data_IF_820736336555
#
_entry.id   IF_820736336555
#
_cell.length_a   1.000
_cell.length_b   1.000
_cell.length_c   1.000
_cell.angle_alpha   90.00
_cell.angle_beta   90.00
_cell.angle_gamma   90.00
#
_symmetry.space_group_name_H-M   'P 1'
#
loop_
_entity.id
_entity.type
_entity.pdbx_description
1 polymer ?
#
# COMPACT_ATOMS: atom_id res chain seq x y z
N UNK A 1 -47.25 45.59 36.55
CA UNK A 1 -46.07 44.44 36.63
C UNK A 1 -44.82 45.15 36.75
N UNK A 2 -43.93 44.58 38.33
CA UNK A 2 -42.84 45.20 38.99
C UNK A 2 -41.89 44.96 38.50
N UNK A 3 -41.38 46.20 38.16
CA UNK A 3 -39.43 46.18 37.93
C UNK A 3 -38.45 45.13 37.93
N UNK A 4 -38.98 44.45 39.24
CA UNK A 4 -38.08 43.62 39.78
C UNK A 4 -38.37 42.37 39.18
N UNK A 5 -39.38 41.59 38.41
CA UNK A 5 -39.48 40.66 37.54
C UNK A 5 -39.33 40.61 36.15
N UNK A 6 -39.22 41.93 35.92
CA UNK A 6 -37.96 41.96 34.59
C UNK A 6 -37.33 41.75 34.28
N UNK A 7 -36.17 42.24 35.75
CA UNK A 7 -35.04 42.15 35.40
C UNK A 7 -34.68 40.51 35.95
N UNK A 8 -35.22 39.70 36.43
CA UNK A 8 -34.90 38.27 36.58
C UNK A 8 -35.31 37.45 35.55
N UNK A 9 -36.58 37.66 34.29
CA UNK A 9 -36.28 37.03 33.12
C UNK A 9 -35.11 37.49 32.26
N UNK A 10 -34.61 38.51 32.55
CA UNK A 10 -33.94 39.19 31.35
C UNK A 10 -32.21 38.49 31.77
N UNK A 11 -32.21 38.14 33.22
CA UNK A 11 -31.21 37.52 33.54
C UNK A 11 -31.19 36.04 33.30
N UNK A 12 -32.24 35.56 33.54
CA UNK A 12 -32.66 33.82 33.07
C UNK A 12 -32.27 33.65 31.28
N UNK A 13 -32.48 34.41 31.09
CA UNK A 13 -32.82 34.26 29.16
C UNK A 13 -31.42 34.73 28.72
N UNK A 14 -30.29 35.66 29.73
CA UNK A 14 -28.80 35.65 29.43
C UNK A 14 -27.97 34.58 29.85
N UNK A 15 -28.57 34.22 31.08
CA UNK A 15 -27.46 32.37 31.36
C UNK A 15 -27.96 31.63 30.30
N UNK A 16 -29.55 31.15 30.17
CA UNK A 16 -29.55 30.07 29.45
C UNK A 16 -28.67 30.35 27.75
N UNK A 17 -28.82 31.59 26.98
CA UNK A 17 -28.32 31.38 25.83
C UNK A 17 -26.62 31.30 26.19
N UNK A 18 -25.88 31.79 26.97
CA UNK A 18 -24.57 31.67 27.55
C UNK A 18 -24.41 29.93 27.90
N UNK A 19 -25.29 29.35 28.53
CA UNK A 19 -24.86 27.77 28.14
C UNK A 19 -25.46 26.75 27.23
N UNK A 20 -25.89 27.70 26.22
CA UNK A 20 -26.63 27.45 24.94
C UNK A 20 -25.28 27.35 23.84
N UNK A 21 -24.48 28.80 23.95
CA UNK A 21 -23.33 29.13 23.11
C UNK A 21 -22.27 28.21 23.68
N UNK A 22 -21.54 27.90 24.82
CA UNK A 22 -20.53 27.02 25.16
C UNK A 22 -21.21 25.52 25.04
N UNK A 23 -22.10 24.81 25.04
CA UNK A 23 -22.58 23.73 24.53
C UNK A 23 -22.28 23.17 23.25
N UNK A 24 -22.80 24.06 22.06
CA UNK A 24 -22.05 24.32 20.57
C UNK A 24 -20.89 24.48 20.36
N UNK A 25 -19.72 24.40 21.12
CA UNK A 25 -18.54 24.18 20.52
C UNK A 25 -18.46 22.76 20.62
N UNK A 26 -19.53 22.31 19.69
CA UNK A 26 -18.92 20.87 19.30
C UNK A 26 -17.44 20.49 18.70
N UNK A 27 -16.97 19.62 19.26
CA UNK A 27 -15.67 19.74 18.72
C UNK A 27 -15.31 19.83 17.20
N UNK A 28 -14.97 20.82 16.10
CA UNK A 28 -14.32 20.35 14.66
C UNK A 28 -13.81 19.36 15.14
N UNK A 29 -14.13 18.22 14.10
CA UNK A 29 -13.55 17.24 14.35
C UNK A 29 -12.18 17.51 13.21
N UNK A 30 -10.96 17.35 13.76
CA UNK A 30 -10.14 17.59 13.08
C UNK A 30 -9.78 16.89 12.08
N UNK A 31 -10.66 17.42 10.76
CA UNK A 31 -10.22 16.14 9.18
C UNK A 31 -8.50 15.73 9.24
N UNK A 32 -8.35 15.36 9.61
CA UNK A 32 -6.27 14.99 9.26
C UNK A 32 -6.18 14.58 7.95
N UNK A 33 -5.62 15.60 7.03
CA UNK A 33 -5.68 15.58 5.46
C UNK A 33 -4.51 14.41 5.51
N UNK A 34 -4.60 13.01 5.28
CA UNK A 34 -3.34 12.24 4.55
C UNK A 34 -3.57 12.90 2.82
N UNK A 35 -2.53 11.79 2.62
CA UNK A 35 -2.57 11.85 0.86
C UNK A 35 -3.42 11.28 0.57
N UNK A 36 -3.30 11.77 -1.23
CA UNK A 36 -4.10 10.88 -2.14
C UNK A 36 -3.75 9.35 -2.07
N UNK A 37 -2.76 8.70 -1.84
CA UNK A 37 -1.88 7.52 -1.66
C UNK A 37 -2.94 6.58 -0.47
N UNK A 38 -3.03 7.25 0.66
CA UNK A 38 -3.33 7.10 1.65
C UNK A 38 -4.95 6.55 1.66
N UNK A 39 -5.84 7.88 0.82
CA UNK A 39 -7.04 7.45 0.49
C UNK A 39 -7.34 6.39 -0.26
N UNK A 40 -6.61 5.73 -1.12
CA UNK A 40 -6.50 5.12 -2.03
C UNK A 40 -6.29 3.46 -1.74
N UNK A 41 -5.44 3.36 -0.47
CA UNK A 41 -5.44 1.94 -0.28
C UNK A 41 -5.94 1.76 0.92
N UNK A 42 -6.67 3.13 1.67
CA UNK A 42 -8.13 2.82 2.87
C UNK A 42 -9.15 2.30 1.75
N UNK A 43 -9.77 2.86 0.62
CA UNK A 43 -10.44 2.49 -0.07
C UNK A 43 -10.72 1.09 -0.72
N UNK A 44 -9.23 0.67 -0.53
CA UNK A 44 -9.07 -0.83 -1.57
C UNK A 44 -9.19 -1.76 -0.12
N UNK A 45 -8.75 -1.17 0.87
CA UNK A 45 -8.75 -2.05 2.08
C UNK A 45 -10.34 -2.63 2.43
N UNK A 46 -11.08 -1.29 2.30
CA UNK A 46 -12.43 -1.51 2.59
C UNK A 46 -12.85 -2.63 1.84
N UNK A 47 -12.29 -2.64 0.56
CA UNK A 47 -12.70 -3.79 -0.20
C UNK A 47 -12.41 -5.08 0.07
N UNK A 48 -11.40 -5.18 0.76
CA UNK A 48 -10.85 -6.86 0.80
C UNK A 48 -11.10 -6.82 2.49
N UNK A 49 -11.79 -7.37 2.87
CA UNK A 49 -12.28 -7.16 4.30
C UNK A 49 -11.52 -8.30 4.65
N UNK A 50 -11.01 -8.16 6.38
CA UNK A 50 -10.55 -9.21 7.01
C UNK A 50 -11.50 -9.78 7.53
N UNK A 51 -10.90 -11.36 7.79
CA UNK A 51 -11.71 -12.25 8.68
C UNK A 51 -11.25 -12.79 10.17
N UNK A 52 -11.62 -13.69 11.31
CA UNK A 52 -10.85 -14.15 12.05
C UNK A 52 -10.23 -14.99 11.86
N UNK A 53 -9.49 -15.44 10.96
CA UNK A 53 -8.73 -16.55 10.76
C UNK A 53 -7.03 -15.25 10.26
N UNK A 54 -7.37 -14.79 9.86
CA UNK A 54 -6.10 -13.48 9.26
C UNK A 54 -5.05 -13.23 10.42
N UNK A 55 -4.26 -13.37 9.78
CA UNK A 55 -2.94 -12.67 10.74
C UNK A 55 -2.88 -10.98 9.67
N UNK A 56 -2.76 -9.86 10.17
CA UNK A 56 -2.75 -9.24 10.26
C UNK A 56 -1.74 -7.99 10.56
N UNK A 57 -0.35 -7.95 9.06
CA UNK A 57 0.79 -7.00 9.23
C UNK A 57 0.02 -5.55 9.44
N UNK A 58 0.00 -4.36 10.49
CA UNK A 58 -0.62 -3.11 10.28
C UNK A 58 0.33 -2.02 10.53
N UNK A 59 0.94 -1.37 9.59
CA UNK A 59 2.16 -0.10 9.63
C UNK A 59 1.93 0.82 8.59
N UNK A 60 3.09 1.22 8.83
CA UNK A 60 3.54 2.34 7.27
C UNK A 60 3.81 1.42 6.11
N UNK A 61 4.90 2.59 5.89
CA UNK A 61 5.92 1.86 4.52
C UNK A 61 6.69 0.70 4.55
N UNK A 62 6.95 0.98 5.86
CA UNK A 62 7.74 -0.64 6.11
C UNK A 62 7.13 -1.76 6.26
N UNK A 63 6.16 -2.16 6.49
CA UNK A 63 4.89 -2.83 6.47
C UNK A 63 4.73 -2.94 5.47
N UNK A 64 3.76 -1.95 4.52
CA UNK A 64 3.69 -2.13 3.26
C UNK A 64 4.48 -2.83 2.02
N UNK A 65 5.82 -2.04 2.43
CA UNK A 65 7.16 -2.82 1.53
C UNK A 65 7.37 -4.57 1.88
N UNK A 66 6.45 -5.30 2.53
CA UNK A 66 6.50 -6.62 3.13
C UNK A 66 5.61 -7.44 2.06
N UNK A 67 6.23 -8.34 1.26
CA UNK A 67 4.95 -9.35 0.75
C UNK A 67 4.89 -10.41 1.52
N UNK A 68 4.30 -10.23 2.87
CA UNK A 68 3.93 -11.29 4.12
C UNK A 68 3.16 -12.34 3.58
N UNK A 69 2.31 -12.35 2.66
CA UNK A 69 1.73 -13.92 2.72
C UNK A 69 2.91 -14.67 1.45
N UNK A 70 3.49 -14.21 0.72
CA UNK A 70 4.44 -14.87 -0.02
C UNK A 70 5.41 -15.08 1.05
N UNK A 71 5.97 -14.54 1.60
CA UNK A 71 7.61 -15.21 2.65
C UNK A 71 6.95 -15.59 3.64
N UNK A 72 5.60 -16.36 4.21
CA UNK A 72 5.06 -17.21 4.84
C UNK A 72 4.59 -18.09 4.16
N UNK A 73 4.15 -17.93 2.81
CA UNK A 73 3.16 -19.14 2.09
C UNK A 73 2.17 -18.94 2.35
N UNK A 74 1.04 -18.11 3.17
CA UNK A 74 -0.12 -18.18 3.79
C UNK A 74 -1.01 -17.26 3.35
N UNK A 75 -2.14 -17.39 2.69
CA UNK A 75 -2.70 -16.66 1.73
C UNK A 75 -3.42 -15.78 3.37
N UNK A 76 -3.71 -16.09 4.51
CA UNK A 76 -4.76 -15.69 5.64
C UNK A 76 -3.68 -14.15 5.96
N UNK A 77 -2.35 -13.91 5.70
CA UNK A 77 -1.73 -13.04 6.05
C UNK A 77 -1.78 -11.89 5.13
N UNK A 78 -2.38 -10.54 5.55
CA UNK A 78 -2.95 -9.53 5.24
C UNK A 78 -2.10 -8.48 5.15
N UNK A 79 -1.44 -7.82 4.30
CA UNK A 79 -0.40 -6.64 4.51
C UNK A 79 -1.60 -5.65 4.84
N UNK A 80 -1.82 -4.81 5.62
CA UNK A 80 -2.31 -3.38 5.92
C UNK A 80 -1.27 -2.17 6.60
N UNK A 81 0.04 -2.37 5.84
CA UNK A 81 0.37 -0.95 5.65
C UNK A 81 0.26 -0.06 4.87
N UNK A 82 0.58 1.36 5.05
CA UNK A 82 -0.09 2.51 4.05
C UNK A 82 1.41 3.12 4.22
N UNK A 83 2.22 3.84 2.95
CA UNK A 83 3.23 4.58 2.95
C UNK A 83 2.75 6.09 3.62
N UNK A 84 3.98 6.67 4.23
CA UNK A 84 3.66 7.68 5.10
C UNK A 84 2.39 7.77 6.29
N UNK A 85 2.15 6.32 6.52
CA UNK A 85 1.05 6.75 7.56
C UNK A 85 1.87 6.74 8.86
N UNK A 86 0.77 7.44 9.94
CA UNK A 86 0.99 7.86 11.25
C UNK A 86 0.46 7.74 11.95
N UNK A 87 0.56 7.52 13.83
CA UNK A 87 -0.17 6.33 14.48
C UNK A 87 -1.69 6.92 14.64
N UNK A 88 -1.85 8.60 14.43
CA UNK A 88 -3.23 8.77 14.10
C UNK A 88 -3.68 8.37 12.95
N UNK A 89 -3.20 8.23 11.71
CA UNK A 89 -3.84 7.54 9.89
C UNK A 89 -4.33 6.05 10.56
N UNK A 90 -3.79 5.60 11.15
CA UNK A 90 -4.16 3.84 11.47
C UNK A 90 -4.87 4.13 12.26
N UNK A 91 -5.13 5.32 13.58
CA UNK A 91 -6.45 5.19 14.30
C UNK A 91 -7.81 5.43 13.47
N UNK A 92 -7.44 6.49 12.65
CA UNK A 92 -8.57 6.74 11.45
C UNK A 92 -9.27 5.60 10.77
N UNK A 93 -7.95 4.63 10.73
CA UNK A 93 -8.83 3.56 9.64
C UNK A 93 -8.79 2.56 10.17
N UNK A 94 -8.86 1.94 11.49
CA UNK A 94 -8.46 0.56 12.57
C UNK A 94 -9.54 -0.55 12.20
N UNK A 95 -10.89 0.45 12.13
CA UNK A 95 -11.82 -0.43 11.95
C UNK A 95 -11.82 -1.30 10.44
N UNK A 96 -11.60 -0.70 9.64
CA UNK A 96 -11.52 -1.49 8.66
C UNK A 96 -10.86 -3.28 8.93
N UNK A 97 -9.57 -3.19 9.64
CA UNK A 97 -9.57 -4.55 10.35
C UNK A 97 -10.03 -4.87 11.80
N UNK A 98 -10.75 -4.22 12.73
CA UNK A 98 -11.22 -4.53 13.39
C UNK A 98 -11.87 -5.75 13.47
N UNK A 99 -13.02 -4.58 12.59
CA UNK A 99 -14.64 -5.44 12.11
C UNK A 99 -14.46 -6.95 11.65
N UNK A 100 -13.20 -7.33 11.24
CA UNK A 100 -13.27 -8.62 11.24
C UNK A 100 -12.78 -9.59 11.90
N UNK A 101 -12.13 -9.03 13.45
CA UNK A 101 -11.98 -9.89 14.68
C UNK A 101 -10.74 -10.67 14.26
N UNK A 102 -9.70 -10.14 13.83
CA UNK A 102 -8.59 -10.97 13.36
C UNK A 102 -7.72 -11.80 14.26
N UNK A 103 -7.40 -13.18 14.09
CA UNK A 103 -6.37 -13.67 15.01
C UNK A 103 -5.29 -13.23 15.69
N UNK A 104 -4.83 -12.17 14.77
CA UNK A 104 -3.64 -11.56 14.86
C UNK A 104 -3.19 -10.36 14.63
N UNK A 105 -2.40 -9.94 15.17
CA UNK A 105 -2.48 -8.07 14.90
C UNK A 105 -0.85 -8.14 15.17
N UNK A 106 0.10 -7.67 13.81
CA UNK A 106 1.43 -7.49 14.28
C UNK A 106 1.80 -5.53 14.00
N UNK A 107 1.66 -4.60 14.58
CA UNK A 107 1.69 -3.48 14.85
C UNK A 107 3.23 -2.99 14.83
N UNK A 108 3.81 -2.64 13.52
CA UNK A 108 4.79 -1.38 13.87
C UNK A 108 4.51 -0.05 13.42
N UNK A 109 4.78 1.41 13.61
CA UNK A 109 4.08 2.37 13.33
C UNK A 109 4.74 3.40 14.45
N UNK A 110 5.30 4.59 13.71
CA UNK A 110 5.97 6.20 14.97
C UNK A 110 6.62 6.80 14.13
N UNK A 111 7.36 6.06 13.25
CA UNK A 111 8.34 6.79 12.29
C UNK A 111 8.19 7.62 11.19
N UNK A 112 7.03 7.61 10.89
CA UNK A 112 7.06 8.85 10.34
C UNK A 112 6.67 10.12 10.97
N UNK A 113 5.95 9.77 12.11
CA UNK A 113 5.08 10.74 13.24
C UNK A 113 6.96 11.61 13.95
N UNK A 114 8.06 10.81 14.21
CA UNK A 114 8.84 11.51 14.59
C UNK A 114 9.75 12.51 12.99
N UNK A 115 9.23 11.66 11.79
CA UNK A 115 9.69 12.69 10.75
C UNK A 115 9.03 14.06 10.74
N UNK A 116 7.66 14.32 11.19
CA UNK A 116 6.99 15.13 11.56
C UNK A 116 7.33 16.08 12.47
N UNK A 117 8.85 15.85 13.48
CA UNK A 117 9.14 16.22 14.69
C UNK A 117 8.15 16.14 16.04
N UNK A 118 7.14 15.13 16.03
CA UNK A 118 6.26 14.85 16.98
C UNK A 118 7.27 13.98 18.41
N UNK A 119 7.00 14.68 19.37
CA UNK A 119 7.79 13.95 20.79
C UNK A 119 7.70 12.46 21.06
N UNK A 120 8.45 11.69 21.42
CA UNK A 120 8.22 10.36 22.10
C UNK A 120 7.31 10.07 22.82
N UNK A 121 6.54 11.49 24.05
CA UNK A 121 5.64 11.30 24.92
C UNK A 121 4.30 11.24 23.84
N UNK A 122 3.92 12.40 23.23
CA UNK A 122 3.25 12.58 22.40
C UNK A 122 2.89 11.53 21.31
N UNK A 123 3.92 10.84 20.65
CA UNK A 123 3.72 9.42 20.18
C UNK A 123 3.32 8.04 20.63
N UNK A 124 3.48 7.52 21.96
CA UNK A 124 3.40 7.01 22.74
C UNK A 124 1.66 7.23 23.43
N UNK A 125 1.64 8.54 23.51
CA UNK A 125 0.14 8.68 23.74
C UNK A 125 -1.05 8.60 23.07
N UNK A 126 -0.48 9.03 21.56
CA UNK A 126 -1.42 8.29 20.67
C UNK A 126 -1.55 6.95 20.38
N UNK A 127 0.03 5.75 20.29
CA UNK A 127 -0.15 4.88 20.69
C UNK A 127 -1.55 4.06 21.39
N UNK A 128 -1.13 4.58 22.68
CA UNK A 128 -1.73 4.09 23.94
C UNK A 128 -2.91 4.11 23.60
N UNK A 129 -3.72 4.76 23.14
CA UNK A 129 -5.03 5.23 22.44
C UNK A 129 -5.74 3.81 21.71
N UNK A 130 -4.52 3.61 20.39
CA UNK A 130 -4.33 2.71 19.65
C UNK A 130 -4.79 1.49 19.64
N UNK A 131 -3.84 1.22 20.94
CA UNK A 131 -3.98 -0.01 21.46
C UNK A 131 -5.23 -0.47 22.37
N UNK A 132 -5.79 0.36 23.37
CA UNK A 132 -7.06 0.52 24.19
C UNK A 132 -8.25 0.29 23.09
N UNK A 133 -8.21 1.23 21.75
CA UNK A 133 -8.93 0.84 20.53
C UNK A 133 -8.87 -0.65 20.76
N UNK A 134 -7.92 -1.36 20.15
CA UNK A 134 -7.97 -2.61 19.47
C UNK A 134 -7.87 -3.96 20.47
N UNK A 135 -7.71 -3.88 21.76
CA UNK A 135 -7.83 -4.53 22.86
C UNK A 135 -9.58 -4.11 23.32
N UNK A 136 -10.36 -2.95 23.04
CA UNK A 136 -11.74 -2.92 23.60
C UNK A 136 -12.86 -3.60 22.57
N UNK A 137 -12.00 -3.46 20.95
CA UNK A 137 -12.92 -3.70 20.11
C UNK A 137 -12.77 -5.05 19.45
N UNK A 138 -11.43 -5.81 19.80
CA UNK A 138 -11.12 -7.20 19.55
C UNK A 138 -10.32 -7.87 20.62
N UNK A 139 -11.32 -8.26 21.56
CA UNK A 139 -10.64 -8.63 23.17
C UNK A 139 -9.99 -10.13 22.50
N UNK A 140 -10.71 -10.93 21.81
CA UNK A 140 -9.78 -12.49 21.23
C UNK A 140 -8.34 -12.24 20.17
N UNK A 141 -8.43 -11.03 20.19
CA UNK A 141 -7.14 -11.20 18.86
C UNK A 141 -5.79 -10.98 19.32
N UNK A 142 -4.95 -11.87 19.28
CA UNK A 142 -3.39 -11.70 19.76
C UNK A 142 -2.59 -10.56 19.26
N UNK A 143 -2.56 -9.54 19.88
CA UNK A 143 -1.74 -8.11 19.31
C UNK A 143 -0.36 -8.39 19.82
N UNK A 144 0.53 -7.98 19.20
CA UNK A 144 2.07 -7.73 19.30
C UNK A 144 2.62 -6.34 18.76
N UNK A 145 3.25 -5.61 19.35
CA UNK A 145 4.01 -4.61 19.39
C UNK A 145 5.26 -5.01 18.81
N UNK A 146 5.67 -4.21 17.87
CA UNK A 146 7.14 -3.83 17.58
C UNK A 146 8.04 -2.85 17.51
N UNK A 147 9.12 -2.73 17.88
CA UNK A 147 9.85 -1.88 18.37
C UNK A 147 9.90 -0.85 16.96
N UNK A 148 10.22 0.42 16.68
CA UNK A 148 10.59 1.17 15.69
C UNK A 148 12.21 0.51 15.40
N UNK A 149 12.28 0.28 13.81
CA UNK A 149 13.57 0.26 13.25
C UNK A 149 14.17 1.33 13.52
N UNK A 150 15.90 1.23 13.22
CA UNK A 150 16.49 2.54 13.40
C UNK A 150 16.63 2.78 12.02
N UNK A 151 16.79 4.16 11.41
CA UNK A 151 17.48 4.51 10.28
C UNK A 151 18.78 5.09 10.14
N UNK A 152 19.28 5.04 8.65
CA UNK A 152 20.99 5.73 8.77
C UNK A 152 20.99 7.34 7.58
N UNK A 153 21.34 8.49 8.21
CA UNK A 153 21.27 9.26 7.70
C UNK A 153 22.89 9.59 6.57
N UNK A 154 23.08 8.56 6.79
CA UNK A 154 24.56 8.70 5.61
C UNK A 154 24.06 9.05 4.30
N UNK A 155 22.64 8.17 3.89
CA UNK A 155 22.29 8.25 3.00
C UNK A 155 21.71 9.73 2.15
N UNK A 156 21.49 10.62 3.37
CA UNK A 156 21.01 12.10 3.14
C UNK A 156 19.58 11.70 2.53
N UNK A 157 18.88 11.01 2.33
CA UNK A 157 17.99 10.94 1.90
C UNK A 157 16.49 11.59 2.41
N UNK A 158 15.89 11.12 3.58
CA UNK A 158 15.01 11.63 4.66
C UNK A 158 15.70 12.90 5.66
N UNK A 159 16.09 14.22 5.05
CA UNK A 159 16.50 15.18 5.91
C UNK A 159 15.89 15.09 7.35
N UNK A 160 14.35 14.80 7.20
CA UNK A 160 13.45 15.05 8.34
C UNK A 160 13.70 14.35 9.66
N UNK A 161 14.39 13.60 9.57
CA UNK A 161 14.57 12.43 10.65
C UNK A 161 16.12 12.97 11.15
N UNK A 162 16.96 13.99 10.50
CA UNK A 162 18.34 14.19 10.80
C UNK A 162 18.13 15.24 12.23
N UNK A 163 18.96 13.82 13.15
CA UNK A 163 18.83 14.31 14.50
C UNK A 163 17.80 13.91 15.47
N UNK A 164 16.81 13.09 15.45
CA UNK A 164 15.70 12.19 15.83
C UNK A 164 15.90 10.72 16.22
N UNK A 165 17.85 10.43 16.46
CA UNK A 165 17.97 9.13 16.75
C UNK A 165 17.62 9.09 17.97
N UNK A 166 17.78 10.16 19.01
CA UNK A 166 16.89 9.25 20.26
C UNK A 166 16.11 9.22 20.55
N UNK A 167 14.84 10.43 19.45
CA UNK A 167 13.41 9.57 19.43
C UNK A 167 13.14 8.56 19.49
N UNK A 168 14.05 8.37 18.49
CA UNK A 168 13.34 6.63 18.28
C UNK A 168 13.49 6.24 19.25
N UNK A 169 14.96 5.87 19.75
CA UNK A 169 15.11 4.80 20.93
C UNK A 169 14.18 4.80 22.29
N UNK A 170 13.86 6.34 22.27
CA UNK A 170 12.98 6.51 23.32
C UNK A 170 11.32 6.24 23.21
N UNK A 171 10.97 6.50 22.17
CA UNK A 171 10.01 5.52 21.77
C UNK A 171 9.94 3.96 22.04
N UNK A 172 10.84 3.37 21.43
CA UNK A 172 11.01 2.05 21.60
C UNK A 172 10.99 1.50 22.99
N UNK A 173 11.31 2.58 24.41
CA UNK A 173 11.53 2.26 25.48
C UNK A 173 10.28 2.52 26.62
N UNK A 174 9.16 3.53 25.64
CA UNK A 174 7.73 3.95 25.81
C UNK A 174 7.08 2.78 25.79
N UNK A 175 6.89 2.55 23.96
CA UNK A 175 6.63 1.34 23.53
C UNK A 175 6.79 -0.18 23.68
N UNK A 176 7.62 -0.70 24.66
CA UNK A 176 8.03 -1.74 25.75
C UNK A 176 7.07 -1.54 27.07
N UNK A 177 7.62 -0.43 27.33
CA UNK A 177 6.40 0.45 28.92
C UNK A 177 4.85 -0.11 28.50
N UNK A 178 4.41 0.41 27.08
CA UNK A 178 3.19 0.09 26.75
C UNK A 178 2.51 -1.28 26.82
N UNK A 179 3.50 -1.79 26.25
CA UNK A 179 3.68 -3.16 26.20
C UNK A 179 3.13 -4.37 27.43
N UNK A 180 4.28 -4.30 28.39
CA UNK A 180 3.67 -4.36 29.47
C UNK A 180 2.61 -3.52 30.38
N UNK A 181 2.21 -2.62 29.71
CA UNK A 181 1.07 -1.69 30.55
C UNK A 181 -0.47 -2.66 30.12
N UNK A 182 -0.53 -2.88 28.93
CA UNK A 182 -1.49 -3.19 28.34
C UNK A 182 -1.20 -5.03 28.09
N UNK A 183 -0.11 -5.17 28.74
CA UNK A 183 -0.05 -7.20 28.72
C UNK A 183 -0.42 -7.80 27.58
N UNK A 184 0.64 -7.16 26.38
CA UNK A 184 0.53 -7.44 25.13
C UNK A 184 2.08 -7.73 25.04
N UNK A 185 2.30 -9.43 23.98
CA UNK A 185 4.21 -9.30 23.75
C UNK A 185 4.43 -8.04 23.01
N UNK A 186 5.90 -7.80 23.53
CA UNK A 186 6.96 -7.02 22.91
C UNK A 186 8.03 -7.80 21.73
N UNK A 187 7.91 -7.21 20.67
CA UNK A 187 8.98 -7.87 19.45
C UNK A 187 9.87 -6.82 19.56
N UNK A 188 11.20 -7.33 19.81
CA UNK A 188 12.31 -5.75 19.67
C UNK A 188 13.04 -6.41 18.80
N UNK A 189 12.59 -5.66 17.52
CA UNK A 189 13.70 -5.54 16.03
C UNK A 189 14.66 -4.67 16.42
N UNK A 190 14.31 -4.11 16.80
CA UNK A 190 15.80 -2.64 16.41
C UNK A 190 17.25 -3.43 16.58
N UNK A 191 17.59 -4.39 17.78
CA UNK A 191 18.74 -4.44 17.57
C UNK A 191 19.52 -5.28 16.54
N UNK A 192 18.32 -6.56 15.80
CA UNK A 192 18.57 -6.88 14.62
C UNK A 192 18.87 -6.27 13.23
N UNK A 193 18.45 -4.96 13.19
CA UNK A 193 18.70 -3.98 12.03
C UNK A 193 19.63 -2.96 12.83
N UNK A 194 19.73 -2.47 13.54
CA UNK A 194 21.31 -1.53 14.24
C UNK A 194 22.30 -1.99 13.78
N UNK A 195 23.28 -0.87 13.55
CA UNK A 195 24.77 -1.25 13.68
C UNK A 195 25.42 -0.94 14.76
N UNK A 196 26.32 -0.66 14.82
CA UNK A 196 27.38 0.08 16.75
C UNK A 196 27.06 1.19 16.82
N UNK A 197 26.70 1.90 15.56
CA UNK A 197 26.08 4.00 16.11
C UNK A 197 24.97 3.46 16.36
N UNK A 198 24.06 2.44 16.26
CA UNK A 198 22.43 2.03 16.58
C UNK A 198 21.98 2.72 14.84
N UNK A 199 22.70 3.17 13.82
CA UNK A 199 21.78 3.42 12.79
C UNK A 199 21.70 1.85 12.04
N UNK A 200 20.57 1.97 11.32
CA UNK A 200 20.37 1.11 10.34
C UNK A 200 21.41 0.66 9.36
N UNK A 201 21.85 -1.01 9.41
CA UNK A 201 23.17 -1.18 8.67
C UNK A 201 22.56 -1.29 7.30
N UNK A 202 23.97 -0.52 6.81
CA UNK A 202 23.72 0.35 5.22
C UNK A 202 23.08 -0.98 3.91
N UNK A 203 23.70 -2.16 4.44
CA UNK A 203 23.63 -3.46 3.60
C UNK A 203 21.88 -3.74 3.64
N UNK A 204 21.09 -3.39 4.45
CA UNK A 204 20.06 -3.83 4.51
C UNK A 204 18.93 -2.57 3.76
N UNK A 205 19.21 -1.74 3.53
CA UNK A 205 18.94 -0.38 2.93
C UNK A 205 19.61 0.05 1.73
N UNK A 206 18.93 0.76 1.21
CA UNK A 206 19.37 1.43 -0.53
C UNK A 206 18.81 3.36 0.07
N UNK A 207 18.10 3.54 0.61
CA UNK A 207 17.75 4.92 1.36
C UNK A 207 17.88 5.42 2.79
N UNK A 208 18.32 4.45 3.53
CA UNK A 208 18.65 4.78 5.02
C UNK A 208 17.49 4.53 5.82
N UNK A 209 16.28 4.07 4.98
CA UNK A 209 14.86 3.95 5.94
C UNK A 209 14.34 2.69 5.71
N UNK A 210 14.45 2.07 4.14
CA UNK A 210 13.51 1.43 3.61
C UNK A 210 14.51 0.09 3.84
N UNK A 211 13.49 -1.08 3.71
CA UNK A 211 14.35 -2.66 3.32
C UNK A 211 14.60 -2.76 2.56
N UNK A 212 16.04 -3.21 2.53
CA UNK A 212 15.68 -4.69 0.89
C UNK A 212 15.30 -5.74 0.86
N UNK A 213 15.34 -6.86 0.74
CA UNK A 213 15.48 -8.15 0.74
C UNK A 213 15.90 -8.59 2.50
N UNK A 214 17.06 -8.73 2.16
CA UNK A 214 17.75 -8.94 3.47
C UNK A 214 17.40 -8.15 4.64
N UNK A 215 17.05 -7.53 4.44
CA UNK A 215 16.02 -6.83 6.02
C UNK A 215 14.74 -7.31 5.81
N UNK A 216 13.77 -7.61 5.33
CA UNK A 216 12.71 -8.74 5.51
C UNK A 216 12.86 -9.83 5.59
N UNK A 217 14.05 -10.74 5.07
CA UNK A 217 14.42 -11.74 5.63
C UNK A 217 14.89 -12.08 7.19
N UNK A 218 15.37 -10.93 7.47
CA UNK A 218 15.96 -10.90 9.39
C UNK A 218 14.20 -10.45 9.93
N UNK A 219 13.56 -9.66 9.23
CA UNK A 219 11.85 -9.12 10.01
C UNK A 219 11.13 -10.47 9.67
N UNK A 220 11.77 -11.59 8.73
CA UNK A 220 10.89 -12.87 8.94
C UNK A 220 10.76 -13.61 10.10
N UNK A 221 12.47 -13.88 10.18
CA UNK A 221 12.65 -14.90 11.10
C UNK A 221 12.62 -14.16 12.45
N UNK A 222 12.72 -13.32 12.72
CA UNK A 222 12.20 -12.16 14.22
C UNK A 222 11.00 -12.69 14.80
N UNK A 223 9.27 -12.39 13.60
CA UNK A 223 8.29 -13.16 13.81
C UNK A 223 7.77 -14.52 13.34
N UNK A 224 8.31 -14.77 12.61
CA UNK A 224 8.18 -16.45 12.50
C UNK A 224 7.40 -17.02 13.68
N UNK A 225 8.32 -17.06 14.75
CA UNK A 225 7.75 -18.09 15.94
C UNK A 225 6.37 -17.46 16.70
N UNK A 226 5.50 -16.06 16.27
CA UNK A 226 4.02 -15.72 16.69
C UNK A 226 3.26 -16.05 15.72
N UNK A 227 3.61 -16.67 14.01
CA UNK A 227 3.35 -16.44 13.17
C UNK A 227 2.68 -18.35 13.28
N UNK A 228 3.83 -19.21 12.88
CA UNK A 228 3.58 -20.36 13.32
C UNK A 228 5.05 -21.41 14.21
N UNK A 229 5.35 -21.51 15.20
CA UNK A 229 6.34 -21.92 16.27
C UNK A 229 6.91 -22.93 15.32
N UNK A 230 6.58 -23.83 14.40
CA UNK A 230 6.76 -24.77 13.74
C UNK A 230 7.51 -24.63 12.10
N UNK A 231 7.56 -23.04 11.96
CA UNK A 231 7.52 -22.50 10.60
C UNK A 231 9.31 -22.69 10.26
N UNK A 232 9.36 -23.26 9.44
CA UNK A 232 11.32 -23.47 8.70
C UNK A 232 11.31 -23.09 7.96
N UNK A 233 11.95 -22.05 7.52
CA UNK A 233 12.43 -21.47 5.50
C UNK A 233 13.48 -22.07 5.14
N UNK A 234 13.28 -22.30 4.19
CA UNK A 234 14.59 -22.91 3.44
C UNK A 234 15.90 -21.32 3.09
N UNK A 235 16.62 -22.00 2.34
CA UNK A 235 17.94 -20.89 2.37
C UNK A 235 17.46 -21.11 0.93
N UNK A 236 17.71 -19.51 0.36
CA UNK A 236 17.29 -19.09 -1.17
C UNK A 236 16.56 -17.62 -1.32
N UNK A 237 15.72 -17.39 -2.03
CA UNK A 237 15.14 -16.07 -2.20
C UNK A 237 14.02 -15.84 -1.32
N UNK A 238 13.50 -14.81 -1.02
CA UNK A 238 12.72 -14.31 -0.07
C UNK A 238 11.04 -14.69 -0.69
N UNK A 239 11.06 -14.28 -2.37
CA UNK A 239 9.93 -14.11 -2.80
C UNK A 239 10.13 -15.45 -4.50
N UNK A 240 10.33 -16.69 -4.07
CA UNK A 240 10.83 -17.40 -4.96
C UNK A 240 9.47 -17.74 -6.20
N UNK A 241 9.76 -17.83 -7.25
CA UNK A 241 9.06 -17.98 -8.52
C UNK A 241 8.37 -19.74 -8.44
N UNK A 242 7.02 -20.33 -8.75
CA UNK A 242 7.26 -21.70 -8.73
C UNK A 242 5.86 -21.94 -10.28
N UNK A 243 6.15 -22.83 -10.67
CA UNK A 243 5.13 -23.09 -11.84
C UNK A 243 3.66 -23.02 -11.97
N UNK A 244 2.92 -22.88 -10.55
CA UNK A 244 1.69 -22.60 -10.18
C UNK A 244 1.37 -21.19 -9.91
N UNK A 245 2.51 -20.13 -10.16
CA UNK A 245 2.29 -18.89 -9.61
C UNK A 245 1.32 -18.04 -10.98
N UNK A 246 0.89 -16.93 -10.66
CA UNK A 246 0.95 -16.82 -11.43
C UNK A 246 0.88 -14.86 -11.41
N UNK A 247 1.68 -14.35 -12.12
CA UNK A 247 2.50 -12.98 -12.02
C UNK A 247 2.00 -11.54 -12.59
N UNK A 248 1.39 -10.86 -11.64
CA UNK A 248 0.84 -9.55 -11.86
C UNK A 248 2.06 -8.46 -12.49
N UNK A 249 2.13 -8.29 -13.61
CA UNK A 249 3.50 -7.28 -13.63
C UNK A 249 2.99 -6.41 -14.30
N UNK A 250 3.39 -5.06 -13.93
CA UNK A 250 3.17 -3.71 -14.37
C UNK A 250 4.09 -2.72 -13.27
N UNK A 251 3.06 -1.43 -13.57
CA UNK A 251 3.74 -0.13 -13.02
C UNK A 251 2.93 0.22 -11.71
N UNK A 252 2.98 1.13 -11.16
CA UNK A 252 2.02 1.54 -9.82
C UNK A 252 0.80 1.36 -9.82
N UNK A 253 0.09 1.25 -10.79
CA UNK A 253 -1.23 0.61 -10.31
C UNK A 253 -1.28 -0.79 -9.80
N UNK A 254 -0.01 -1.76 -10.88
CA UNK A 254 0.05 -3.12 -10.12
C UNK A 254 0.37 -3.22 -8.85
N UNK A 255 1.45 -2.53 -8.67
CA UNK A 255 2.13 -2.48 -7.28
C UNK A 255 0.83 -1.84 -6.16
N UNK A 256 0.02 -1.04 -6.33
CA UNK A 256 -0.86 -0.36 -5.42
C UNK A 256 -1.68 -1.38 -4.77
N UNK A 257 -1.69 -2.99 -4.99
CA UNK A 257 -2.86 -3.78 -4.47
C UNK A 257 -2.35 -4.86 -4.48
N UNK A 258 -3.62 -5.55 -3.36
CA UNK A 258 -3.00 -7.18 -3.24
C UNK A 258 -4.02 -8.21 -3.89
N UNK A 259 -3.30 -8.51 -4.93
CA UNK A 259 -3.83 -9.27 -6.04
C UNK A 259 -4.24 -10.22 -5.80
N UNK A 260 -3.30 -11.15 -4.92
CA UNK A 260 -3.80 -12.74 -4.24
C UNK A 260 -5.39 -12.70 -3.42
N UNK A 261 -5.32 -11.49 -3.19
CA UNK A 261 -6.87 -11.41 -1.58
C UNK A 261 -7.80 -10.56 -3.27
N UNK A 262 -7.48 -9.89 -4.02
CA UNK A 262 -8.49 -9.44 -4.80
C UNK A 262 -9.13 -10.63 -5.75
N UNK A 263 -7.76 -11.26 -6.54
CA UNK A 263 -8.63 -12.41 -7.09
C UNK A 263 -8.71 -13.74 -6.46
N UNK A 264 -9.01 -13.48 -5.01
CA UNK A 264 -9.16 -14.72 -3.98
C UNK A 264 -8.09 -16.17 -4.51
N UNK A 265 -7.07 -15.94 -4.75
CA UNK A 265 -5.98 -16.65 -5.63
C UNK A 265 -5.05 -16.47 -5.28
N UNK A 266 -4.12 -17.74 -4.14
CA UNK A 266 -3.16 -17.39 -3.44
C UNK A 266 -2.16 -17.28 -3.90
N UNK A 267 -1.78 -18.18 -4.91
CA UNK A 267 -0.41 -18.15 -5.89
C UNK A 267 -0.67 -17.00 -7.02
N UNK A 268 -1.46 -16.20 -6.62
CA UNK A 268 -0.90 -14.61 -7.58
C UNK A 268 0.22 -13.24 -6.93
N UNK A 269 1.19 -13.39 -7.41
CA UNK A 269 2.32 -12.82 -6.99
C UNK A 269 2.31 -11.64 -7.78
N UNK A 270 2.89 -10.36 -6.73
CA UNK A 270 2.64 -8.94 -7.22
C UNK A 270 4.01 -8.44 -7.58
N UNK A 271 4.57 -7.76 -8.97
CA UNK A 271 6.12 -7.88 -9.54
C UNK A 271 5.62 -6.15 -10.10
N UNK A 272 5.91 -5.60 -9.06
CA UNK A 272 5.91 -3.64 -9.64
C UNK A 272 7.51 -3.43 -9.88
N UNK A 273 7.10 -2.69 -11.23
CA UNK A 273 8.45 -2.15 -11.81
C UNK A 273 8.54 -0.56 -11.50
N UNK A 274 7.98 0.24 -10.96
CA UNK A 274 7.60 1.46 -11.48
C UNK A 274 6.84 1.96 -13.08
N UNK A 275 7.03 3.18 -12.96
CA UNK A 275 6.11 3.69 -13.94
C UNK A 275 6.79 3.39 -15.54
N UNK A 276 7.96 3.14 -16.01
CA UNK A 276 8.46 3.25 -16.97
C UNK A 276 8.04 1.86 -17.73
N UNK A 277 8.08 1.73 -18.78
CA UNK A 277 7.59 0.59 -19.51
C UNK A 277 8.61 -0.15 -20.89
N UNK A 278 10.00 0.51 -20.16
CA UNK A 278 11.29 -0.27 -20.82
C UNK A 278 11.67 -1.10 -19.41
N UNK A 279 11.66 -1.44 -18.65
CA UNK A 279 11.41 -2.23 -17.40
C UNK A 279 11.08 -3.62 -17.38
N UNK A 280 9.91 -3.39 -18.72
CA UNK A 280 8.99 -4.85 -17.98
C UNK A 280 9.43 -5.67 -18.96
N UNK A 281 10.23 -5.81 -20.04
CA UNK A 281 11.20 -6.57 -20.71
C UNK A 281 12.07 -7.91 -20.11
N UNK A 282 12.68 -7.11 -19.42
CA UNK A 282 14.06 -7.58 -18.88
C UNK A 282 13.29 -7.74 -17.28
N UNK A 283 12.03 -7.68 -16.78
CA UNK A 283 11.74 -8.23 -15.21
C UNK A 283 10.58 -9.01 -15.99
N UNK A 284 10.40 -9.18 -17.37
CA UNK A 284 9.17 -10.61 -17.84
C UNK A 284 10.39 -11.56 -18.30
N UNK A 285 11.68 -11.68 -18.17
CA UNK A 285 12.02 -12.34 -18.30
C UNK A 285 12.78 -13.11 -16.84
N UNK A 286 13.27 -12.28 -16.28
CA UNK A 286 13.19 -12.75 -15.43
C UNK A 286 12.55 -13.21 -14.33
N UNK A 287 10.89 -13.04 -14.31
CA UNK A 287 10.11 -13.75 -13.75
C UNK A 287 10.04 -15.44 -14.66
N UNK A 288 10.04 -15.21 -16.31
CA UNK A 288 9.29 -16.03 -16.75
C UNK A 288 10.74 -17.20 -16.38
N UNK A 289 12.07 -16.96 -15.82
CA UNK A 289 12.36 -17.84 -15.00
C UNK A 289 12.30 -18.91 -14.24
N UNK A 290 11.45 -18.52 -13.48
CA UNK A 290 10.72 -19.29 -12.51
C UNK A 290 9.74 -20.19 -13.33
N UNK A 291 9.14 -20.00 -14.52
CA UNK A 291 7.97 -21.22 -15.20
C UNK A 291 7.21 -21.09 -14.54
N UNK A 292 6.29 -19.55 -14.36
CA UNK A 292 4.80 -19.25 -13.90
C UNK A 292 3.93 -20.30 -14.21
N UNK A 293 2.89 -20.36 -14.15
CA UNK A 293 1.78 -20.17 -15.02
C UNK A 293 0.72 -19.47 -16.03
N UNK A 294 0.97 -18.26 -15.13
CA UNK A 294 0.59 -17.21 -15.88
C UNK A 294 1.50 -16.04 -15.68
N UNK A 295 1.64 -14.96 -16.77
CA UNK A 295 2.10 -13.55 -16.89
C UNK A 295 1.04 -12.76 -16.99
N UNK A 296 0.50 -11.95 -16.30
CA UNK A 296 -0.60 -10.83 -16.85
C UNK A 296 0.43 -9.42 -16.61
N UNK A 297 0.17 -8.89 -17.74
CA UNK A 297 1.11 -7.61 -18.23
C UNK A 297 0.47 -6.54 -18.02
N UNK A 298 0.43 -5.12 -17.60
CA UNK A 298 0.38 -3.76 -17.55
C UNK A 298 1.21 -3.06 -18.29
N UNK A 299 1.19 -2.05 -19.27
CA UNK A 299 1.82 -1.64 -19.40
C UNK A 299 1.85 0.23 -18.84
N UNK A 300 2.87 0.38 -18.54
CA UNK A 300 2.76 1.92 -17.96
C UNK A 300 2.88 2.61 -19.21
N UNK A 301 1.98 4.18 -18.66
CA UNK A 301 2.19 5.26 -19.70
C UNK A 301 3.79 6.15 -20.35
N UNK A 302 4.63 5.72 -19.07
CA UNK A 302 6.13 6.36 -19.16
C UNK A 302 6.72 6.17 -19.98
N UNK A 303 6.73 6.07 -21.11
CA UNK A 303 8.14 5.07 -22.27
C UNK A 303 9.32 5.74 -21.60
N UNK A 304 9.81 6.86 -20.95
CA UNK A 304 10.96 7.58 -21.12
C UNK A 304 11.68 7.34 -19.83
N UNK A 305 12.63 6.51 -19.44
CA UNK A 305 13.28 6.42 -18.08
C UNK A 305 14.15 7.41 -17.74
N UNK A 306 14.60 8.56 -19.07
CA UNK A 306 15.76 9.39 -18.53
C UNK A 306 15.04 10.58 -17.65
N UNK A 307 13.29 10.88 -18.54
CA UNK A 307 12.87 11.87 -18.01
C UNK A 307 11.67 12.09 -17.13
N UNK A 308 12.40 11.96 -15.85
CA UNK A 308 11.58 11.60 -14.60
C UNK A 308 10.96 13.03 -13.84
N UNK A 309 10.99 13.77 -14.81
CA UNK A 309 10.34 15.37 -14.31
C UNK A 309 9.69 15.45 -15.49
N UNK A 310 9.39 15.19 -16.61
CA UNK A 310 8.18 15.53 -17.88
C UNK A 310 7.14 14.86 -17.48
N UNK A 311 6.38 15.49 -17.85
CA UNK A 311 4.83 15.69 -17.57
C UNK A 311 4.92 14.01 -18.22
N UNK A 312 3.60 13.31 -17.71
CA UNK A 312 3.60 12.34 -18.12
C UNK A 312 2.45 11.42 -19.32
N UNK A 313 2.05 12.77 -20.05
CA UNK A 313 1.46 13.04 -21.17
C UNK A 313 2.24 13.47 -22.69
N UNK A 314 3.41 14.31 -22.03
CA UNK A 314 4.27 14.58 -22.94
C UNK A 314 5.12 13.09 -23.52
N UNK A 315 5.48 12.43 -22.32
CA UNK A 315 5.97 10.58 -22.50
C UNK A 315 5.30 10.07 -22.86
N UNK A 316 3.79 9.85 -23.40
CA UNK A 316 3.10 9.16 -23.92
C UNK A 316 3.68 9.01 -25.41
N UNK A 317 4.40 7.55 -25.73
CA UNK A 317 4.94 7.52 -26.81
C UNK A 317 3.86 5.94 -27.08
N UNK A 318 2.87 5.97 -28.00
CA UNK A 318 2.05 4.41 -28.06
C UNK A 318 3.16 3.25 -29.03
N UNK A 319 4.02 3.90 -29.89
CA UNK A 319 5.50 3.15 -30.89
C UNK A 319 5.61 2.18 -29.86
N UNK A 320 6.48 3.26 -28.70
CA UNK A 320 7.29 2.93 -27.80
C UNK A 320 7.06 1.94 -26.91
N UNK A 321 5.56 1.37 -26.20
CA UNK A 321 4.70 0.80 -25.33
C UNK A 321 5.02 -0.27 -26.65
N UNK A 322 4.16 -0.42 -27.16
CA UNK A 322 4.04 -1.48 -28.20
C UNK A 322 5.14 -2.16 -28.43
N UNK A 323 6.06 -1.71 -28.51
CA UNK A 323 7.71 -2.41 -28.62
C UNK A 323 7.89 -2.80 -27.60
N UNK A 324 7.84 -1.78 -26.32
CA UNK A 324 8.63 -2.88 -25.38
C UNK A 324 7.50 -3.99 -24.94
N UNK A 325 6.40 -3.77 -24.96
CA UNK A 325 5.58 -4.98 -24.56
C UNK A 325 5.71 -6.28 -25.45
N UNK A 326 6.10 -6.01 -27.33
CA UNK A 326 6.38 -7.11 -28.20
C UNK A 326 7.96 -7.61 -27.69
N UNK A 327 8.79 -6.98 -27.19
CA UNK A 327 10.11 -7.07 -26.70
C UNK A 327 9.62 -8.22 -25.18
N UNK A 328 8.90 -7.42 -23.75
CA UNK A 328 8.49 -8.36 -22.95
C UNK A 328 7.73 -9.95 -23.43
N UNK A 329 7.08 -9.88 -24.29
CA UNK A 329 6.20 -10.99 -24.71
C UNK A 329 6.95 -12.34 -25.30
N UNK A 330 8.19 -11.76 -26.27
CA UNK A 330 9.04 -12.52 -26.93
C UNK A 330 10.17 -13.17 -25.84
N UNK A 331 10.53 -12.22 -24.96
CA UNK A 331 11.32 -12.85 -23.72
C UNK A 331 10.88 -13.78 -22.67
N UNK A 332 9.49 -14.03 -22.56
CA UNK A 332 9.02 -14.84 -22.08
C UNK A 332 8.47 -16.27 -22.58
N UNK A 333 8.46 -15.99 -24.09
CA UNK A 333 8.54 -16.92 -25.03
C UNK A 333 9.08 -17.82 -25.21
N UNK A 334 10.30 -17.03 -25.26
CA UNK A 334 11.88 -17.81 -25.22
C UNK A 334 12.44 -18.37 -23.85
N UNK A 335 11.82 -18.10 -22.75
CA UNK A 335 12.46 -18.21 -21.42
C UNK A 335 11.61 -19.67 -20.94
N UNK A 336 10.39 -19.47 -21.44
CA UNK A 336 9.50 -20.17 -20.58
C UNK A 336 8.12 -20.07 -21.55
N UNK A 337 8.12 -21.07 -22.77
CA UNK A 337 7.38 -21.14 -23.92
C UNK A 337 5.93 -21.64 -23.22
N UNK A 338 6.11 -22.64 -21.70
CA UNK A 338 4.99 -23.05 -21.33
C UNK A 338 3.67 -21.71 -20.82
N UNK A 339 4.33 -21.07 -20.26
CA UNK A 339 3.66 -19.88 -19.70
C UNK A 339 2.88 -19.18 -20.01
N UNK A 340 1.92 -19.31 -19.75
CA UNK A 340 0.68 -18.22 -20.31
C UNK A 340 0.77 -17.14 -19.91
N UNK A 341 0.72 -16.07 -21.36
CA UNK A 341 0.36 -14.63 -21.59
C UNK A 341 -0.90 -13.58 -21.34
N UNK A 342 -0.65 -13.07 -20.63
CA UNK A 342 -2.06 -11.83 -20.65
C UNK A 342 -1.71 -10.87 -20.90
N UNK A 343 -1.95 -9.91 -21.92
CA UNK A 343 -1.66 -8.66 -21.97
C UNK A 343 -2.73 -7.58 -22.04
N UNK A 344 -2.71 -6.80 -21.39
CA UNK A 344 -3.85 -5.77 -20.91
C UNK A 344 -3.79 -4.80 -21.79
N UNK A 345 -5.13 -3.48 -21.91
CA UNK A 345 -4.98 -2.84 -22.38
C UNK A 345 -4.49 -1.78 -21.38
N UNK A 346 -3.76 -0.68 -21.87
CA UNK A 346 -3.64 0.20 -20.73
C UNK A 346 -4.71 1.05 -20.23
N UNK A 347 -4.80 0.92 -18.90
CA UNK A 347 -5.36 1.73 -18.18
C UNK A 347 -6.09 3.45 -18.75
N UNK A 348 -6.98 4.02 -18.60
CA UNK A 348 -7.21 5.26 -19.25
C UNK A 348 -6.98 6.22 -17.79
N UNK A 349 -6.93 7.65 -17.91
CA UNK A 349 -6.75 9.08 -17.08
C UNK A 349 -7.75 9.80 -17.20
N UNK A 350 -8.41 10.25 -15.88
CA UNK A 350 -9.12 11.42 -15.94
C UNK A 350 -8.37 12.55 -16.49
N UNK A 351 -8.79 13.78 -17.12
CA UNK A 351 -7.97 14.41 -17.38
C UNK A 351 -8.31 16.10 -16.32
N UNK A 352 -9.68 15.54 -16.16
CA UNK A 352 -10.53 16.70 -15.10
C UNK A 352 -9.37 17.32 -14.26
N UNK A 353 -8.85 15.96 -13.33
CA UNK A 353 -7.64 16.45 -12.34
C UNK A 353 -6.65 17.33 -12.91
N UNK A 354 -6.60 18.63 -12.30
CA UNK A 354 -5.17 19.71 -12.47
C UNK A 354 -3.92 18.75 -12.78
N UNK A 355 -3.51 17.79 -11.78
CA UNK A 355 -2.37 16.96 -12.21
C UNK A 355 -2.54 16.02 -13.30
N UNK A 356 -3.56 15.96 -14.10
CA UNK A 356 -3.23 15.28 -15.49
C UNK A 356 -3.94 16.17 -16.26
N UNK A 357 -4.43 17.54 -15.88
CA UNK A 357 -4.89 17.92 -17.29
C UNK A 357 -4.09 18.29 -18.70
N UNK A 358 -3.17 17.70 -18.36
CA UNK A 358 -2.08 17.70 -20.06
C UNK A 358 -2.64 16.47 -20.84
N UNK A 359 -3.22 15.72 -19.90
CA UNK A 359 -4.14 14.22 -20.96
C UNK A 359 -5.37 14.63 -21.49
N UNK A 360 -6.06 16.30 -21.18
CA UNK A 360 -6.54 16.24 -22.10
C UNK A 360 -7.10 15.74 -23.59
N UNK A 361 -7.54 14.84 -24.47
CA UNK A 361 -7.32 14.81 -25.50
C UNK A 361 -6.80 13.76 -25.41
N UNK A 362 -5.97 12.54 -25.30
CA UNK A 362 -5.02 12.29 -25.49
C UNK A 362 -5.84 9.97 -25.35
N UNK A 363 -7.13 10.33 -24.71
CA UNK A 363 -8.16 9.08 -24.72
C UNK A 363 -8.08 8.90 -26.15
N UNK A 364 -7.80 9.74 -27.12
CA UNK A 364 -7.89 9.06 -29.20
C UNK A 364 -6.49 8.50 -28.92
N UNK A 365 -5.21 8.77 -28.55
CA UNK A 365 -4.27 8.33 -28.84
C UNK A 365 -4.56 6.78 -27.73
N UNK A 366 -4.38 6.35 -26.87
CA UNK A 366 -4.61 5.51 -25.88
C UNK A 366 -5.79 4.82 -26.82
N UNK A 367 -6.45 5.26 -26.81
CA UNK A 367 -7.35 3.87 -27.91
C UNK A 367 -6.57 3.33 -29.27
N UNK A 368 -6.08 3.94 -29.76
CA UNK A 368 -5.12 3.72 -30.81
C UNK A 368 -3.69 3.30 -30.58
N UNK A 369 -3.44 3.20 -29.40
CA UNK A 369 -2.28 2.26 -28.36
C UNK A 369 -2.66 1.37 -28.34
N UNK A 370 -4.00 0.98 -27.53
CA UNK A 370 -4.81 -0.14 -26.92
C UNK A 370 -5.15 -0.98 -28.46
N UNK A 371 -5.64 -0.68 -29.53
CA UNK A 371 -5.86 -1.10 -31.00
C UNK A 371 -4.27 -1.93 -31.48
N UNK A 372 -3.45 -1.23 -31.30
CA UNK A 372 -2.04 -2.01 -31.54
C UNK A 372 -1.39 -2.76 -30.78
N UNK A 373 -1.59 -3.12 -29.36
CA UNK A 373 -1.69 -3.77 -28.39
C UNK A 373 -2.20 -4.96 -28.53
N UNK A 374 -3.81 -5.35 -28.36
CA UNK A 374 -5.04 -6.06 -29.26
C UNK A 374 -4.00 -6.67 -30.32
N UNK A 375 -3.37 -5.96 -31.22
CA UNK A 375 -3.18 -6.38 -32.64
C UNK A 375 -1.67 -7.62 -32.52
N UNK A 376 -0.74 -6.54 -31.49
CA UNK A 376 0.18 -7.80 -30.96
C UNK A 376 -0.17 -8.82 -30.27
N UNK A 377 -0.98 -8.94 -29.33
CA UNK A 377 -1.54 -10.11 -28.69
C UNK A 377 -2.02 -11.45 -29.90
N UNK A 378 -2.57 -10.53 -30.94
CA UNK A 378 -3.07 -11.55 -31.93
C UNK A 378 -1.94 -12.41 -33.10
N UNK A 379 -0.67 -12.16 -32.80
CA UNK A 379 0.65 -11.85 -33.48
C UNK A 379 1.27 -12.77 -32.80
N UNK A 380 1.44 -12.55 -31.62
CA UNK A 380 2.17 -13.34 -30.67
C UNK A 380 1.22 -14.96 -30.16
N UNK A 381 0.05 -14.34 -30.25
CA UNK A 381 -0.86 -15.62 -29.74
C UNK A 381 -1.01 -15.56 -28.20
N UNK A 382 -1.22 -14.30 -27.94
CA UNK A 382 -1.40 -14.45 -26.03
C UNK A 382 -2.49 -13.63 -26.27
N UNK A 383 -3.53 -14.28 -25.18
CA UNK A 383 -4.34 -13.69 -24.47
C UNK A 383 -4.87 -12.34 -24.20
N UNK A 384 -5.47 -11.62 -24.44
CA UNK A 384 -5.98 -9.44 -24.30
C UNK A 384 -7.33 -9.84 -23.53
N UNK A 385 -6.88 -8.89 -22.68
CA UNK A 385 -7.81 -8.60 -21.99
C UNK A 385 -7.66 -6.88 -22.16
N UNK A 386 -9.23 -6.60 -22.06
CA UNK A 386 -9.55 -5.09 -22.74
C UNK A 386 -10.00 -4.40 -21.41
N UNK A 387 -9.17 -4.09 -20.72
CA UNK A 387 -10.06 -2.71 -19.46
C UNK A 387 -10.47 -1.57 -19.42
N UNK A 388 -11.36 -0.96 -20.95
CA UNK A 388 -11.18 0.21 -21.18
C UNK A 388 -13.08 -0.34 -20.84
N UNK A 389 -13.70 -1.20 -21.23
CA UNK A 389 -15.27 -1.05 -20.70
C UNK A 389 -15.58 -1.29 -19.33
N UNK A 390 -14.64 -1.76 -18.57
CA UNK A 390 -14.96 -2.01 -17.00
C UNK A 390 -14.51 -0.25 -16.54
N UNK A 391 -13.66 0.55 -16.95
CA UNK A 391 -12.96 1.47 -16.35
C UNK A 391 -13.13 2.99 -16.71
N UNK A 392 -13.32 2.80 -18.18
CA UNK A 392 -13.30 4.30 -18.50
C UNK A 392 -15.01 4.61 -18.41
N UNK A 393 -15.47 5.89 -18.90
CA UNK A 393 -16.21 6.63 -19.10
C UNK A 393 -16.78 7.02 -20.64
N UNK A 394 -18.11 7.51 -20.67
CA UNK A 394 -18.29 7.32 -22.38
C UNK A 394 -17.24 8.43 -23.42
N UNK A 395 -16.56 9.01 -22.38
CA UNK A 395 -15.73 10.05 -23.51
C UNK A 395 -13.77 9.19 -23.56
N UNK A 396 -14.24 8.21 -22.53
CA UNK A 396 -12.83 6.87 -22.76
C UNK A 396 -11.64 7.70 -22.00
N UNK A 397 -12.25 8.28 -20.29
CA UNK A 397 -11.56 8.68 -19.79
C UNK A 397 -11.42 7.52 -18.54
N UNK A 398 -11.15 7.56 -17.45
CA UNK A 398 -10.71 7.05 -16.20
C UNK A 398 -12.19 7.27 -15.25
N UNK A 399 -13.06 6.80 -14.91
CA UNK A 399 -14.51 7.28 -14.47
C UNK A 399 -14.01 7.52 -13.28
N UNK A 400 -14.27 9.03 -12.78
CA UNK A 400 -14.59 10.23 -11.48
C UNK A 400 -14.54 9.11 -10.13
N UNK A 401 -15.28 8.26 -10.19
CA UNK A 401 -15.58 7.41 -8.95
C UNK A 401 -14.85 6.43 -8.81
N UNK A 402 -13.60 6.30 -9.79
CA UNK A 402 -12.62 4.91 -9.58
C UNK A 402 -11.14 5.89 -9.14
N UNK A 403 -11.06 7.01 -8.80
CA UNK A 403 -9.86 7.61 -9.10
C UNK A 403 -10.10 9.13 -7.67
N UNK A 404 -9.16 9.52 -6.97
CA UNK A 404 -9.47 10.68 -6.78
C UNK A 404 -8.06 11.62 -7.16
N UNK A 405 -7.07 11.13 -8.14
CA UNK A 405 -5.88 12.10 -8.52
C UNK A 405 -6.04 11.80 -9.85
N UNK A 406 -6.63 10.82 -10.79
CA UNK A 406 -7.30 11.64 -11.77
C UNK A 406 -6.37 10.13 -12.66
N UNK A 407 -5.65 9.23 -12.20
CA UNK A 407 -4.87 8.46 -12.38
C UNK A 407 -4.92 6.75 -11.62
N UNK A 408 -4.40 7.05 -10.31
CA UNK A 408 -3.97 6.29 -9.48
C UNK A 408 -6.09 5.21 -8.92
N UNK A 409 -5.91 4.24 -8.65
CA UNK A 409 -7.40 3.87 -8.74
C UNK A 409 -8.07 3.26 -7.07
N UNK A 410 -9.32 3.91 -6.66
CA UNK A 410 -9.91 3.59 -5.71
C UNK A 410 -10.24 2.26 -5.27
N UNK A 411 -10.36 1.68 -4.36
CA UNK A 411 -10.94 0.09 -4.26
C UNK A 411 -12.49 -0.01 -5.18
N UNK A 412 -13.08 0.60 -5.31
CA UNK A 412 -14.04 0.60 -6.73
C UNK A 412 -13.51 0.39 -7.85
N UNK A 413 -12.16 0.93 -8.06
CA UNK A 413 -11.76 0.77 -9.30
C UNK A 413 -10.68 -0.34 -9.69
N UNK A 414 -10.63 -1.27 -8.78
CA UNK A 414 -9.82 -2.02 -8.76
C UNK A 414 -10.66 -3.34 -8.51
N UNK A 415 -11.82 -3.14 -7.87
CA UNK A 415 -12.97 -3.92 -8.26
C UNK A 415 -13.48 -4.17 -9.52
N UNK A 416 -13.19 -3.28 -10.24
CA UNK A 416 -13.81 -3.38 -11.58
C UNK A 416 -12.75 -3.78 -12.29
N UNK A 417 -11.78 -3.88 -12.01
CA UNK A 417 -10.22 -4.44 -13.19
C UNK A 417 -9.98 -5.85 -12.61
N UNK A 418 -10.56 -6.39 -11.19
CA UNK A 418 -10.64 -7.53 -10.96
C UNK A 418 -11.51 -8.43 -12.04
N UNK A 419 -13.05 -7.67 -11.76
CA UNK A 419 -14.07 -8.76 -12.72
C UNK A 419 -13.77 -8.45 -14.11
N UNK A 420 -13.04 -7.70 -14.51
CA UNK A 420 -12.58 -7.66 -15.77
C UNK A 420 -11.82 -9.01 -16.30
N UNK A 421 -10.66 -8.95 -15.26
CA UNK A 421 -9.51 -9.86 -14.77
C UNK A 421 -10.02 -11.37 -14.49
N UNK A 422 -11.19 -11.39 -13.81
CA UNK A 422 -10.99 -13.01 -13.01
C UNK A 422 -11.29 -13.87 -14.28
N UNK A 423 -12.57 -14.23 -15.07
CA UNK A 423 -12.50 -14.84 -15.88
C UNK A 423 -10.84 -15.51 -16.25
N UNK A 424 -10.18 -14.54 -16.71
CA UNK A 424 -8.83 -15.24 -17.41
C UNK A 424 -7.84 -15.89 -16.60
N UNK A 425 -8.24 -15.56 -14.93
CA UNK A 425 -7.09 -16.24 -13.97
C UNK A 425 -7.91 -17.77 -13.40
N UNK A 426 -8.94 -18.10 -13.63
CA UNK A 426 -9.68 -19.16 -13.22
C UNK A 426 -9.36 -20.13 -13.89
N UNK A 427 -8.75 -20.34 -15.12
CA UNK A 427 -8.79 -21.19 -16.14
C UNK A 427 -7.34 -21.41 -16.11
#
# INVERSE_FOLDING_TARGET
MNLKKLLTLALGLISLSAVAQDTAQEAQEVTHKYTDYYYQRKSLFAELPVTSNDIVFLGNSLTNGGKWNEMFSNPNIKNRGIVGDIVQGIYDRVDLVLKGQPKTIFLLIGTNDISHHVGSDSIANALDKLITRIKKECPNTQLYLQSLLPYNNDFKRYKNLFGEEMTVLECNVLYEQLARKHNIPWISLFPWFADRECKLRKELTNDGVHLKEDGYKIWRNEVAKYVDPEMTFAEGELYPIGSNDIIMLGGTLVGYAEWHELLETPNVKTRSLGDVCDYIHASAKKYAAGKPKKIVMLSSYNSDKDNKKANVSANFNADSIVNSMGKAIKAVQATSPETEIILQSIIPVNSSYEKYADFKGTAKKLAKANKELKKLAKKYNVTWVDLTPALADENGELKAEFTNDGYHLMGKGYIAWRNALKPFIAE
#
